data_IF_811792663550
#
_entry.id   IF_811792663550
#
_cell.length_a   1.000
_cell.length_b   1.000
_cell.length_c   1.000
_cell.angle_alpha   90.00
_cell.angle_beta   90.00
_cell.angle_gamma   90.00
#
_symmetry.space_group_name_H-M   'P 1'
#
loop_
_entity.id
_entity.type
_entity.pdbx_description
1 polymer ?
#
# COMPACT_ATOMS: atom_id res chain seq x y z
N UNK A 1 34.48 24.32 -21.37
CA UNK A 1 34.20 24.56 -20.44
C UNK A 1 34.86 25.91 -19.32
N UNK A 2 33.90 26.10 -19.00
CA UNK A 2 34.29 27.88 -18.52
C UNK A 2 34.53 28.15 -16.87
N UNK A 3 35.67 28.45 -17.23
CA UNK A 3 36.47 28.73 -16.03
C UNK A 3 35.25 29.40 -14.95
N UNK A 4 34.38 30.68 -15.14
CA UNK A 4 33.03 30.46 -14.43
C UNK A 4 32.68 29.57 -13.36
N UNK A 5 31.81 28.61 -14.41
CA UNK A 5 31.27 27.36 -14.33
C UNK A 5 32.01 25.82 -12.99
N UNK A 6 32.91 26.00 -13.35
CA UNK A 6 34.13 25.17 -12.11
C UNK A 6 34.15 25.83 -11.10
N UNK A 7 33.80 27.31 -11.07
CA UNK A 7 34.22 28.25 -9.67
C UNK A 7 33.11 28.25 -9.22
N UNK A 8 31.34 28.37 -9.39
CA UNK A 8 30.52 27.96 -9.33
C UNK A 8 30.23 26.99 -8.64
N UNK A 9 30.26 25.74 -9.39
CA UNK A 9 30.27 24.44 -8.89
C UNK A 9 31.18 24.50 -7.54
N UNK A 10 32.26 24.88 -7.44
CA UNK A 10 33.51 24.14 -6.32
C UNK A 10 32.59 25.24 -5.09
N UNK A 11 32.30 26.83 -5.28
CA UNK A 11 31.22 27.40 -4.53
C UNK A 11 30.22 26.84 -3.92
N UNK A 12 29.05 25.90 -4.64
CA UNK A 12 28.17 25.18 -4.04
C UNK A 12 28.65 24.24 -3.42
N UNK A 13 29.33 23.08 -3.37
CA UNK A 13 30.55 22.02 -3.09
C UNK A 13 30.76 22.89 -1.66
N UNK A 14 31.27 23.74 -1.63
CA UNK A 14 32.09 23.88 -0.70
C UNK A 14 30.92 24.58 0.89
N UNK A 15 30.26 25.33 0.32
CA UNK A 15 29.11 25.93 0.74
C UNK A 15 27.89 25.02 1.30
N UNK A 16 28.18 23.71 0.72
CA UNK A 16 27.32 22.25 1.10
C UNK A 16 28.55 21.61 2.05
N UNK A 17 29.37 21.74 2.61
CA UNK A 17 30.58 20.83 3.28
C UNK A 17 30.20 21.47 4.55
N UNK A 18 30.22 22.39 5.42
CA UNK A 18 30.22 22.93 6.28
C UNK A 18 28.66 23.34 7.38
N UNK A 19 27.93 22.54 6.93
CA UNK A 19 26.82 22.44 7.97
C UNK A 19 27.07 20.95 9.30
N UNK A 20 28.37 21.09 9.79
CA UNK A 20 28.51 20.29 10.87
C UNK A 20 27.37 20.77 11.79
N UNK A 21 26.37 20.51 11.65
CA UNK A 21 25.25 20.68 12.91
C UNK A 21 25.25 19.72 13.93
N UNK A 22 25.97 19.32 15.17
CA UNK A 22 26.17 18.66 16.49
C UNK A 22 24.42 18.52 16.55
N UNK A 23 23.96 17.08 15.97
CA UNK A 23 22.48 17.15 16.81
C UNK A 23 22.52 16.85 17.81
N UNK A 24 22.23 17.31 18.93
CA UNK A 24 21.32 16.75 20.26
C UNK A 24 21.07 15.29 20.74
N UNK A 25 21.28 14.63 21.22
CA UNK A 25 20.32 13.27 21.72
C UNK A 25 19.43 13.44 22.23
N UNK A 26 19.51 14.82 23.33
CA UNK A 26 18.14 15.15 24.03
C UNK A 26 17.53 16.45 23.29
N UNK A 27 16.48 16.60 23.29
CA UNK A 27 15.87 17.66 22.86
C UNK A 27 14.69 18.58 23.79
N UNK A 28 14.39 19.05 24.11
CA UNK A 28 13.51 19.65 24.63
C UNK A 28 12.34 19.35 24.78
N UNK A 29 11.32 19.20 25.99
CA UNK A 29 9.79 18.50 26.45
C UNK A 29 9.18 19.28 25.02
N UNK A 30 8.29 18.69 24.74
CA UNK A 30 7.22 18.47 23.30
C UNK A 30 8.21 19.83 22.18
N UNK A 31 8.98 18.59 22.02
CA UNK A 31 9.73 19.55 20.92
C UNK A 31 9.37 18.33 19.94
N UNK A 32 9.29 18.86 18.08
CA UNK A 32 8.39 17.58 17.05
C UNK A 32 9.53 17.93 16.02
N UNK A 33 10.11 16.86 15.60
CA UNK A 33 10.34 17.00 14.22
C UNK A 33 9.49 16.42 13.31
N UNK A 34 9.22 17.65 11.94
CA UNK A 34 8.36 17.21 11.12
C UNK A 34 8.99 16.78 9.64
N UNK A 35 8.85 15.70 9.12
CA UNK A 35 9.50 15.60 7.81
C UNK A 35 8.24 15.50 6.94
N UNK A 36 7.99 16.38 5.74
CA UNK A 36 7.22 16.68 4.72
C UNK A 36 8.05 16.19 3.28
N UNK A 37 6.74 15.23 2.43
CA UNK A 37 7.21 15.27 1.06
C UNK A 37 5.66 15.52 0.87
N UNK A 38 6.36 15.74 -1.07
CA UNK A 38 5.22 15.94 -1.47
C UNK A 38 5.83 15.22 -3.30
N UNK A 39 4.50 14.28 -3.90
CA UNK A 39 4.75 14.04 -5.00
C UNK A 39 3.87 14.26 -6.08
N UNK A 40 4.29 14.87 -7.27
CA UNK A 40 3.13 15.36 -8.20
C UNK A 40 3.10 14.46 -9.50
N UNK A 41 2.52 13.30 -9.55
CA UNK A 41 2.45 12.88 -10.91
C UNK A 41 1.40 13.45 -11.73
N UNK A 42 1.84 13.71 -13.06
CA UNK A 42 0.91 14.25 -14.36
C UNK A 42 0.14 13.14 -15.08
N UNK A 43 -1.30 13.22 -14.95
CA UNK A 43 -1.72 12.00 -15.47
C UNK A 43 -2.04 12.47 -17.17
N UNK A 44 -1.70 12.39 -17.99
CA UNK A 44 -2.16 12.64 -19.55
C UNK A 44 -3.61 12.47 -19.93
N UNK A 45 -4.46 13.01 -19.87
CA UNK A 45 -5.87 12.53 -20.97
C UNK A 45 -6.27 13.52 -22.12
N UNK A 46 -6.03 13.68 -22.98
CA UNK A 46 -6.83 14.40 -23.80
C UNK A 46 -8.29 14.48 -23.75
N UNK A 47 -8.71 16.02 -23.53
CA UNK A 47 -7.89 16.75 -23.75
C UNK A 47 -7.87 18.06 -22.38
N UNK A 48 -7.98 17.04 -21.11
CA UNK A 48 -7.52 17.53 -20.16
C UNK A 48 -6.45 17.09 -18.97
N UNK A 49 -5.52 17.81 -18.55
CA UNK A 49 -4.41 17.46 -17.63
C UNK A 49 -4.78 17.79 -16.37
N UNK A 50 -4.94 16.36 -16.15
CA UNK A 50 -4.88 16.41 -14.16
C UNK A 50 -4.10 15.77 -13.63
N UNK A 51 -3.70 16.68 -12.72
CA UNK A 51 -1.97 16.49 -11.61
C UNK A 51 -2.88 15.31 -10.37
N UNK A 52 -2.03 14.39 -10.25
CA UNK A 52 -2.23 13.35 -9.08
C UNK A 52 -0.92 13.75 -7.64
N UNK A 53 -1.65 14.48 -7.02
CA UNK A 53 -0.69 15.09 -5.97
C UNK A 53 -0.97 14.29 -4.79
N UNK A 54 0.47 13.58 -4.29
CA UNK A 54 0.12 13.24 -2.93
C UNK A 54 1.08 14.01 -1.68
N UNK A 55 0.82 14.59 -0.42
CA UNK A 55 1.24 14.75 -0.02
C UNK A 55 1.50 14.11 1.44
N UNK A 56 2.56 13.81 1.88
CA UNK A 56 3.07 13.34 3.20
C UNK A 56 3.26 13.84 3.91
N UNK A 57 3.20 13.56 5.25
CA UNK A 57 3.11 14.53 6.44
C UNK A 57 3.76 13.91 7.54
N UNK A 58 4.94 13.62 8.05
CA UNK A 58 5.24 12.85 9.27
C UNK A 58 5.78 13.67 10.36
N UNK A 59 4.82 13.49 11.11
CA UNK A 59 5.24 14.00 12.34
C UNK A 59 6.24 13.38 14.07
N UNK A 60 7.15 13.62 13.90
CA UNK A 60 7.84 12.88 15.48
C UNK A 60 8.27 13.34 16.28
N UNK A 61 7.89 13.07 17.76
CA UNK A 61 8.22 13.40 18.94
C UNK A 61 9.15 13.05 19.10
N UNK A 62 10.38 14.11 19.53
CA UNK A 62 11.69 13.70 19.43
C UNK A 62 12.19 13.62 21.06
N UNK A 63 12.71 12.51 21.35
CA UNK A 63 13.29 12.15 22.82
C UNK A 63 13.94 13.44 23.94
N UNK A 64 12.92 13.70 24.61
CA UNK A 64 13.64 14.23 25.83
C UNK A 64 14.66 13.46 26.93
N UNK A 65 13.97 12.50 26.94
CA UNK A 65 14.66 11.30 28.57
C UNK A 65 14.76 9.99 27.27
N UNK A 66 15.85 9.20 28.09
CA UNK A 66 16.58 8.17 27.61
C UNK A 66 15.29 6.96 27.00
N UNK A 67 14.22 7.02 28.15
CA UNK A 67 13.48 6.06 27.73
C UNK A 67 12.43 6.02 26.47
N UNK A 68 12.01 7.23 26.34
CA UNK A 68 11.28 7.17 24.81
C UNK A 68 12.30 6.63 23.71
N UNK A 69 13.62 6.54 23.91
CA UNK A 69 14.07 5.52 22.24
C UNK A 69 14.00 4.66 22.31
N UNK A 70 13.14 3.40 23.61
CA UNK A 70 13.01 2.59 23.69
C UNK A 70 11.26 2.09 23.80
N UNK A 71 10.66 3.16 23.19
CA UNK A 71 9.00 3.39 23.58
C UNK A 71 8.51 3.75 22.47
N UNK A 72 9.35 3.63 20.95
CA UNK A 72 8.72 3.52 19.47
C UNK A 72 7.87 2.86 19.37
N UNK A 73 6.30 2.84 19.63
CA UNK A 73 5.11 1.87 19.34
C UNK A 73 5.47 1.63 18.04
N UNK A 74 6.30 1.67 16.75
CA UNK A 74 6.87 0.50 15.78
C UNK A 74 7.37 -0.18 15.89
N UNK A 75 8.65 -0.19 17.17
CA UNK A 75 9.89 -1.37 17.02
C UNK A 75 8.95 -2.24 18.62
N UNK A 76 8.98 -3.46 18.14
CA UNK A 76 7.93 -4.21 19.78
C UNK A 76 9.11 -4.38 20.84
N UNK A 77 9.27 -3.54 21.94
CA UNK A 77 9.21 -3.37 23.08
C UNK A 77 9.68 -4.44 23.75
N UNK A 78 11.05 -5.72 23.64
CA UNK A 78 10.43 -6.49 25.07
C UNK A 78 10.51 -6.27 26.06
N UNK A 79 10.45 -4.78 27.37
CA UNK A 79 9.80 -4.65 27.88
C UNK A 79 8.37 -4.52 27.94
N UNK A 80 7.46 -4.12 26.91
CA UNK A 80 5.91 -4.11 27.16
C UNK A 80 5.43 -5.30 27.31
N UNK A 81 5.89 -6.28 26.78
CA UNK A 81 5.48 -7.30 27.00
C UNK A 81 5.30 -7.66 28.58
N UNK A 82 5.64 -7.48 29.32
CA UNK A 82 5.99 -7.59 30.38
C UNK A 82 4.67 -6.70 31.15
N UNK A 83 4.01 -6.24 30.90
CA UNK A 83 2.45 -5.58 31.25
C UNK A 83 1.50 -6.33 30.59
N UNK A 84 1.43 -6.66 29.41
CA UNK A 84 0.30 -7.30 28.89
C UNK A 84 0.10 -9.05 28.77
N UNK A 85 0.94 -9.27 30.10
CA UNK A 85 0.47 -10.66 30.69
C UNK A 85 -0.27 -10.70 30.96
N UNK A 86 -1.81 -10.46 30.47
CA UNK A 86 -3.31 -11.20 30.68
C UNK A 86 -3.90 -11.99 29.43
N UNK A 87 -2.92 -13.08 29.94
CA UNK A 87 -3.56 -14.79 29.19
C UNK A 87 -4.34 -14.88 28.51
N UNK A 88 -3.35 -14.26 26.47
CA UNK A 88 -4.22 -14.64 25.87
C UNK A 88 -3.05 -16.41 25.50
N UNK A 89 -3.77 -17.48 25.20
CA UNK A 89 -3.08 -18.51 25.37
C UNK A 89 -1.86 -18.50 24.36
N UNK A 90 -0.68 -18.20 24.14
CA UNK A 90 0.57 -17.65 23.38
C UNK A 90 1.68 -19.11 22.96
N UNK A 91 0.80 -20.95 23.20
CA UNK A 91 1.59 -22.01 23.29
C UNK A 91 1.94 -21.58 21.64
N UNK A 92 1.11 -21.20 20.65
CA UNK A 92 1.51 -21.23 19.84
C UNK A 92 2.96 -20.52 19.01
N UNK A 93 3.38 -19.83 20.07
CA UNK A 93 4.80 -19.10 19.71
C UNK A 93 6.10 -20.00 19.89
N UNK A 94 5.57 -20.81 20.32
CA UNK A 94 6.40 -22.06 20.39
C UNK A 94 6.52 -23.47 19.58
N UNK A 95 4.94 -23.69 18.95
CA UNK A 95 4.97 -24.94 18.24
C UNK A 95 5.90 -24.12 16.78
N UNK A 96 6.77 -25.54 16.40
CA UNK A 96 7.39 -25.00 15.14
C UNK A 96 6.13 -24.75 14.12
N UNK A 97 6.48 -23.16 13.74
CA UNK A 97 5.30 -22.69 12.40
C UNK A 97 6.45 -23.10 11.54
N UNK A 98 5.77 -24.02 10.88
CA UNK A 98 6.32 -24.14 9.16
C UNK A 98 6.52 -23.05 8.66
N UNK A 99 8.08 -22.78 8.22
CA UNK A 99 8.56 -22.01 7.64
C UNK A 99 7.96 -20.86 6.72
N UNK A 100 7.24 -19.74 7.46
CA UNK A 100 6.50 -18.62 6.37
C UNK A 100 7.26 -17.83 6.80
N UNK A 101 7.83 -16.86 5.68
CA UNK A 101 8.83 -15.76 5.66
C UNK A 101 7.47 -14.47 6.10
N UNK A 102 6.61 -14.52 7.00
CA UNK A 102 5.59 -13.63 6.84
C UNK A 102 5.47 -12.94 8.69
N UNK A 103 5.58 -11.48 8.14
CA UNK A 103 6.13 -10.89 9.60
C UNK A 103 4.23 -10.76 9.92
N UNK A 104 4.69 -10.45 11.34
CA UNK A 104 2.97 -10.74 11.93
C UNK A 104 2.01 -9.26 11.48
N UNK A 105 2.68 -8.30 10.47
CA UNK A 105 2.27 -6.93 10.17
C UNK A 105 2.21 -7.08 8.95
N UNK A 106 2.61 -8.33 8.28
CA UNK A 106 2.22 -8.26 6.50
C UNK A 106 0.91 -8.77 6.47
N UNK A 107 0.20 -7.68 5.40
CA UNK A 107 -1.27 -7.77 4.81
C UNK A 107 -1.31 -8.91 4.16
N UNK A 108 -2.60 -9.72 4.38
CA UNK A 108 -2.67 -11.05 3.22
C UNK A 108 -3.24 -10.01 2.46
N UNK A 109 -3.37 -10.97 0.92
CA UNK A 109 -4.25 -10.76 0.18
C UNK A 109 -5.91 -11.03 0.60
N UNK A 110 -5.96 -12.06 1.39
CA UNK A 110 -7.18 -12.32 2.08
C UNK A 110 -7.95 -11.20 2.68
N UNK A 111 -7.01 -10.67 4.01
CA UNK A 111 -7.00 -9.56 4.59
C UNK A 111 -7.52 -8.58 3.90
N UNK A 112 -6.52 -8.15 2.78
CA UNK A 112 -6.63 -6.88 1.86
C UNK A 112 -7.86 -6.89 0.52
N UNK A 113 -8.31 -8.17 0.18
CA UNK A 113 -9.63 -7.90 -0.15
C UNK A 113 -10.73 -8.02 0.75
N UNK A 114 -11.13 -8.27 2.05
CA UNK A 114 -11.63 -8.68 3.34
C UNK A 114 -12.16 -7.10 3.38
N UNK A 115 -11.06 -6.32 3.82
CA UNK A 115 -11.07 -4.80 3.79
C UNK A 115 -11.91 -4.03 2.80
N UNK A 116 -11.56 -4.44 1.43
CA UNK A 116 -12.20 -3.85 -0.22
C UNK A 116 -13.93 -4.23 0.37
N UNK A 117 -14.21 -5.70 0.27
CA UNK A 117 -15.53 -6.19 0.56
C UNK A 117 -16.21 -5.74 1.53
N UNK A 118 -15.63 -5.04 2.56
CA UNK A 118 -16.39 -4.37 4.06
C UNK A 118 -16.54 -3.24 3.28
N UNK A 119 -15.21 -2.32 3.12
CA UNK A 119 -15.21 -0.89 2.12
C UNK A 119 -17.01 -1.00 1.06
N UNK A 120 -16.87 -1.50 0.04
CA UNK A 120 -17.76 -1.48 -0.68
C UNK A 120 -19.32 -1.82 -0.03
N UNK A 121 -19.42 -2.83 1.03
CA UNK A 121 -20.47 -2.41 1.55
C UNK A 121 -20.98 -1.28 2.26
N UNK A 122 -20.02 -0.94 3.06
CA UNK A 122 -20.48 0.32 3.17
C UNK A 122 -20.50 1.28 2.73
N UNK A 123 -20.52 1.69 1.47
CA UNK A 123 -20.79 2.40 0.29
C UNK A 123 -22.08 2.16 -0.50
N UNK A 124 -22.97 0.72 0.07
CA UNK A 124 -23.92 0.31 -0.16
C UNK A 124 -24.15 -0.53 -1.40
N UNK A 125 -23.02 -0.93 -1.81
CA UNK A 125 -22.64 -1.93 -2.90
C UNK A 125 -22.53 -3.20 -2.13
N UNK A 126 -22.63 -4.59 -2.92
CA UNK A 126 -22.88 -5.89 -2.81
C UNK A 126 -21.18 -6.32 -2.89
N UNK A 127 -20.52 -7.22 -1.68
CA UNK A 127 -19.38 -7.77 -1.48
C UNK A 127 -19.05 -8.14 -2.99
N UNK A 128 -20.10 -9.25 -3.99
CA UNK A 128 -19.94 -9.36 -5.15
C UNK A 128 -19.23 -8.64 -6.30
N UNK A 129 -19.26 -7.10 -5.98
CA UNK A 129 -18.76 -6.17 -6.93
C UNK A 129 -17.13 -6.24 -7.22
N UNK A 130 -16.72 -6.66 -5.80
CA UNK A 130 -15.34 -6.91 -6.11
C UNK A 130 -14.72 -8.33 -7.25
N UNK A 131 -15.26 -9.31 -6.54
CA UNK A 131 -15.51 -10.58 -7.88
C UNK A 131 -15.71 -10.44 -9.41
N UNK A 132 -17.00 -9.40 -9.41
CA UNK A 132 -17.15 -9.22 -10.74
C UNK A 132 -15.63 -7.77 -11.38
N UNK A 133 -15.46 -7.12 -10.35
CA UNK A 133 -13.88 -6.45 -11.21
C UNK A 133 -12.96 -7.69 -11.16
N UNK A 134 -12.47 -8.60 -10.44
CA UNK A 134 -11.35 -9.00 -10.60
C UNK A 134 -12.31 -10.53 -11.84
N UNK A 135 -13.38 -10.48 -12.09
CA UNK A 135 -13.41 -11.35 -13.39
C UNK A 135 -13.72 -10.31 -14.59
N UNK A 136 -14.28 -9.21 -14.38
CA UNK A 136 -13.96 -8.44 -15.80
C UNK A 136 -12.44 -7.99 -16.37
N UNK A 137 -11.77 -7.29 -15.35
CA UNK A 137 -10.03 -7.30 -15.64
C UNK A 137 -9.63 -8.60 -16.63
N UNK A 138 -9.82 -10.15 -16.12
CA UNK A 138 -9.40 -11.06 -16.78
C UNK A 138 -9.87 -11.35 -18.23
N UNK A 139 -11.21 -10.36 -18.24
CA UNK A 139 -11.98 -10.88 -19.54
C UNK A 139 -11.28 -9.44 -20.48
N UNK A 140 -11.30 -7.86 -20.09
CA UNK A 140 -10.75 -7.15 -20.49
C UNK A 140 -9.43 -6.62 -20.15
N UNK A 141 -8.25 -6.66 -20.49
CA UNK A 141 -7.37 -6.52 -19.49
C UNK A 141 -6.96 -5.08 -20.14
N UNK A 142 -6.17 -4.20 -19.43
CA UNK A 142 -5.96 -2.64 -19.73
C UNK A 142 -4.73 -3.23 -20.95
N UNK A 143 -4.95 -1.96 -21.69
CA UNK A 143 -3.87 -1.50 -23.26
C UNK A 143 -2.39 -1.74 -22.79
N UNK A 144 -1.85 -2.09 -23.29
CA UNK A 144 -0.47 -1.72 -23.30
C UNK A 144 0.37 -0.03 -23.45
N UNK A 145 -0.76 0.39 -23.88
CA UNK A 145 -0.54 1.71 -24.24
C UNK A 145 -0.69 2.91 -22.55
N UNK A 146 -1.76 2.41 -21.79
CA UNK A 146 -1.60 2.87 -20.70
C UNK A 146 -1.29 2.55 -19.55
N UNK A 147 0.41 2.42 -19.61
CA UNK A 147 1.14 1.91 -18.74
C UNK A 147 1.30 2.94 -17.48
N UNK A 148 0.12 3.37 -16.82
CA UNK A 148 0.22 3.85 -15.70
C UNK A 148 0.43 3.49 -14.54
N UNK A 149 0.86 3.86 -13.62
CA UNK A 149 0.84 3.48 -12.13
C UNK A 149 -0.38 2.89 -11.20
N UNK A 150 -1.27 3.80 -11.38
CA UNK A 150 -2.67 3.22 -11.40
C UNK A 150 -3.00 1.73 -12.48
N UNK A 151 -2.94 1.78 -13.64
CA UNK A 151 -3.14 0.52 -13.80
C UNK A 151 -2.15 -0.95 -13.43
N UNK A 152 -0.86 -0.43 -13.36
CA UNK A 152 -0.03 -1.39 -12.85
C UNK A 152 -1.00 -1.78 -11.46
N UNK A 153 -1.46 -1.35 -10.26
CA UNK A 153 -1.75 -1.32 -9.62
C UNK A 153 -2.95 -1.83 -9.36
N UNK A 154 -4.18 -1.50 -10.24
CA UNK A 154 -5.25 -2.55 -9.91
C UNK A 154 -5.02 -4.15 -10.96
N UNK A 155 -4.15 -4.09 -11.90
CA UNK A 155 -3.59 -4.84 -12.61
C UNK A 155 -2.86 -6.31 -11.52
N UNK A 156 -2.18 -5.87 -10.24
CA UNK A 156 -1.85 -6.50 -9.70
C UNK A 156 -2.54 -6.60 -8.84
N UNK A 157 -2.96 -5.93 -8.16
CA UNK A 157 -3.97 -6.24 -7.16
C UNK A 157 -5.79 -7.24 -7.34
N UNK A 158 -5.85 -6.91 -8.71
CA UNK A 158 -7.33 -7.34 -8.47
C UNK A 158 -6.77 -8.72 -10.24
N UNK A 159 -5.70 -9.06 -9.73
CA UNK A 159 -4.87 -10.47 -10.78
C UNK A 159 -4.26 -11.40 -9.61
N UNK A 160 -5.26 -12.44 -8.68
CA UNK A 160 -4.98 -13.12 -8.21
C UNK A 160 -3.62 -14.02 -8.07
N UNK A 161 -3.60 -14.70 -9.87
CA UNK A 161 -2.61 -15.59 -9.81
C UNK A 161 -1.52 -15.37 -9.93
N UNK A 162 -1.58 -13.56 -9.86
CA UNK A 162 -0.09 -12.89 -10.14
C UNK A 162 0.63 -12.87 -9.28
N UNK A 163 0.05 -12.78 -7.85
CA UNK A 163 0.68 -11.90 -7.04
C UNK A 163 1.26 -13.35 -5.68
N UNK A 164 0.55 -14.14 -5.86
CA UNK A 164 0.64 -15.32 -4.90
C UNK A 164 0.79 -14.86 -3.25
N UNK A 165 0.23 -13.94 -2.88
CA UNK A 165 0.54 -13.04 -1.27
C UNK A 165 -1.41 -13.72 -0.42
N UNK A 166 -1.46 -15.25 -0.50
CA UNK A 166 -2.79 -15.36 0.12
C UNK A 166 -2.12 -16.25 1.41
N UNK A 167 -2.36 -15.79 2.41
CA UNK A 167 -2.08 -17.04 3.34
C UNK A 167 -2.26 -18.07 3.39
N UNK A 168 -1.44 -19.34 4.09
CA UNK A 168 -1.37 -20.92 3.36
C UNK A 168 -3.36 -21.54 4.33
N UNK A 169 -3.75 -20.34 5.30
CA UNK A 169 -5.19 -20.91 5.70
C UNK A 169 -6.26 -19.97 4.80
N UNK A 170 -5.62 -19.27 4.20
CA UNK A 170 -6.85 -18.42 3.11
C UNK A 170 -7.29 -19.08 2.19
N UNK A 171 -7.29 -20.60 1.85
CA UNK A 171 -7.19 -21.48 1.06
C UNK A 171 -8.85 -21.08 0.67
N UNK A 172 -9.80 -21.51 1.10
CA UNK A 172 -11.42 -20.87 0.45
C UNK A 172 -11.39 -19.32 -0.49
N UNK A 173 -11.06 -17.97 0.25
CA UNK A 173 -10.87 -16.95 -0.68
C UNK A 173 -9.80 -17.16 -1.60
N UNK A 174 -8.55 -17.67 -1.64
CA UNK A 174 -7.72 -18.00 -2.71
C UNK A 174 -8.81 -18.67 -3.68
N UNK A 175 -9.11 -19.81 -3.57
CA UNK A 175 -10.34 -20.22 -4.31
C UNK A 175 -11.28 -19.54 -5.40
N UNK A 176 -12.11 -18.64 -4.52
CA UNK A 176 -13.01 -17.75 -4.81
C UNK A 176 -12.80 -16.38 -5.99
N UNK A 177 -11.25 -15.94 -5.41
CA UNK A 177 -10.91 -15.50 -6.63
C UNK A 177 -9.92 -15.39 -7.78
N UNK A 178 -9.50 -16.41 -7.51
CA UNK A 178 -8.88 -17.54 -8.63
C UNK A 178 -9.65 -18.38 -9.58
N UNK A 179 -11.13 -18.20 -8.98
CA UNK A 179 -12.67 -19.23 -9.73
C UNK A 179 -12.92 -17.84 -10.80
N UNK A 180 -12.91 -16.69 -10.13
CA UNK A 180 -13.60 -15.54 -10.92
C UNK A 180 -12.52 -15.10 -11.51
N UNK A 181 -11.46 -15.18 -11.61
CA UNK A 181 -10.25 -14.68 -12.70
C UNK A 181 -10.37 -15.92 -14.17
N UNK A 182 -10.51 -16.90 -13.64
CA UNK A 182 -10.89 -18.00 -14.39
C UNK A 182 -11.92 -17.83 -15.28
N UNK A 183 -12.97 -17.50 -14.71
CA UNK A 183 -14.42 -17.28 -15.75
C UNK A 183 -14.17 -16.12 -16.38
N UNK A 184 -13.50 -15.06 -16.12
CA UNK A 184 -13.64 -13.84 -17.20
C UNK A 184 -12.53 -14.26 -17.94
N UNK A 185 -11.17 -14.81 -17.75
CA UNK A 185 -10.41 -15.60 -19.10
C UNK A 185 -11.05 -16.44 -19.94
N UNK A 186 -11.87 -17.52 -19.17
CA UNK A 186 -12.88 -18.51 -20.16
C UNK A 186 -13.86 -17.34 -21.45
N UNK A 187 -14.17 -16.04 -20.95
CA UNK A 187 -14.96 -15.41 -21.76
C UNK A 187 -16.27 -15.67 -21.24
N UNK A 188 -16.56 -15.76 -19.90
CA UNK A 188 -17.55 -15.54 -19.02
C UNK A 188 -18.55 -14.72 -18.90
N UNK A 189 -19.54 -14.09 -19.11
CA UNK A 189 -20.04 -12.78 -19.06
C UNK A 189 -20.18 -12.58 -17.47
N UNK A 190 -19.66 -11.74 -17.00
CA UNK A 190 -19.28 -11.80 -15.75
C UNK A 190 -20.60 -10.36 -15.39
N UNK A 191 -21.30 -10.03 -15.74
CA UNK A 191 -22.45 -8.91 -15.62
C UNK A 191 -23.65 -10.27 -15.21
N UNK A 192 -23.65 -11.10 -15.75
CA UNK A 192 -24.60 -12.19 -15.19
C UNK A 192 -24.13 -12.94 -14.21
N UNK A 193 -22.78 -13.25 -14.11
CA UNK A 193 -22.62 -14.52 -13.16
C UNK A 193 -22.77 -13.87 -12.08
N UNK A 194 -22.29 -11.94 -11.70
CA UNK A 194 -22.69 -11.32 -10.54
C UNK A 194 -23.30 -10.17 -10.46
N UNK A 195 -24.70 -10.74 -11.08
CA UNK A 195 -25.95 -9.82 -11.33
C UNK A 195 -26.34 -9.21 -9.76
N UNK A 196 -26.28 -9.49 -8.51
CA UNK A 196 -26.07 -8.89 -7.84
C UNK A 196 -25.59 -7.07 -7.42
N UNK A 197 -24.45 -7.10 -8.30
CA UNK A 197 -23.46 -5.98 -8.46
C UNK A 197 -24.01 -5.36 -9.57
N UNK A 198 -24.78 -4.08 -9.54
CA UNK A 198 -25.24 -3.48 -10.66
C UNK A 198 -24.15 -2.18 -10.81
N UNK A 199 -22.75 -2.10 -10.41
CA UNK A 199 -22.13 -1.26 -11.28
C UNK A 199 -20.94 -2.22 -11.02
N UNK A 200 -20.21 -1.23 -12.37
CA UNK A 200 -18.86 -1.94 -13.09
C UNK A 200 -17.96 -1.34 -12.85
N UNK A 201 -16.86 -1.28 -11.46
CA UNK A 201 -15.83 -0.15 -11.07
C UNK A 201 -14.63 -0.11 -12.08
N UNK A 202 -14.56 -1.09 -12.36
CA UNK A 202 -13.41 -1.30 -14.25
C UNK A 202 -13.77 -0.28 -15.19
N UNK A 203 -15.38 -0.45 -15.42
CA UNK A 203 -15.65 0.63 -16.42
C UNK A 203 -15.45 2.20 -16.26
N UNK A 204 -15.92 2.48 -14.51
CA UNK A 204 -15.53 3.99 -14.08
C UNK A 204 -14.26 4.02 -13.96
N UNK A 205 -12.94 3.53 -13.47
CA UNK A 205 -11.59 3.64 -13.88
C UNK A 205 -11.43 4.04 -15.53
N UNK A 206 -11.75 3.42 -16.74
CA UNK A 206 -11.52 3.15 -17.70
C UNK A 206 -11.67 4.33 -18.43
N UNK A 207 -12.91 5.33 -18.51
CA UNK A 207 -13.76 5.89 -18.83
C UNK A 207 -13.05 7.32 -18.29
N UNK A 208 -11.98 7.19 -16.64
CA UNK A 208 -11.06 8.18 -16.15
C UNK A 208 -9.50 8.07 -16.63
N UNK A 209 -9.67 6.99 -16.98
CA UNK A 209 -7.82 6.98 -18.06
C UNK A 209 -8.27 7.74 -19.33
N UNK A 210 -8.87 7.08 -19.94
CA UNK A 210 -9.42 7.17 -21.84
C UNK A 210 -9.72 8.72 -21.47
#
# INVERSE_FOLDING_TARGET
MDLSAVNFIFALLATLLECQAKIPLFFPAASVYQITAAVSVPVVLPPRKIFWDWGVQVNYEVPSNPAKFYAAEIWEDQFARRAKRHLHNETQKYMPAARTNMHPNDLTAGELYESIENMLVRYGFDETCLLRSVCELARHPFHDNEQNMLTALLTFTLTPSLHAAFAPSETIYRQIYERAEQQGFMGADCAQLYDQCSVDFLSAVSKIIH
#
